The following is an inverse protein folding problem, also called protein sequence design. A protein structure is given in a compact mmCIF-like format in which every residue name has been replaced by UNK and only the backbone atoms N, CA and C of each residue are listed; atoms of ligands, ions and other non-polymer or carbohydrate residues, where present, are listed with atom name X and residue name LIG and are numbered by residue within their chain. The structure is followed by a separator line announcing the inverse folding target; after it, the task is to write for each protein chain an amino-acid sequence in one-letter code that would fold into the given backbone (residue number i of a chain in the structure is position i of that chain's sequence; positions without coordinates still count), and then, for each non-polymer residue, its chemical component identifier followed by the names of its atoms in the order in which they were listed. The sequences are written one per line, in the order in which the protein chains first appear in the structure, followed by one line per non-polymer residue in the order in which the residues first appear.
data_IF_706011875575
#
_entry.id   IF_706011875575
#
_cell.length_a   1.000
_cell.length_b   1.000
_cell.length_c   1.000
_cell.angle_alpha   90.00
_cell.angle_beta   90.00
_cell.angle_gamma   90.00
#
_symmetry.space_group_name_H-M   'P 1'
#
loop_
_entity.id
_entity.type
_entity.pdbx_description
1 polymer ?
#
# COMPACT_ATOMS: atom_id res chain seq x y z
N UNK A 1 -21.32 5.76 12.67
CA UNK A 1 -21.14 5.42 11.37
C UNK A 1 -19.68 5.36 11.11
N UNK A 2 -19.22 4.21 10.31
CA UNK A 2 -17.73 4.21 10.39
C UNK A 2 -17.06 5.23 8.71
N UNK A 3 -16.88 6.36 8.57
CA UNK A 3 -17.16 7.21 7.36
C UNK A 3 -15.39 6.69 6.87
N UNK A 4 -15.57 5.93 5.65
CA UNK A 4 -14.87 4.84 4.45
C UNK A 4 -13.74 5.90 4.53
N UNK A 5 -12.45 5.60 4.50
CA UNK A 5 -11.33 6.27 4.56
C UNK A 5 -11.29 6.64 3.01
N UNK A 6 -10.77 8.12 2.03
CA UNK A 6 -10.83 8.18 0.79
C UNK A 6 -9.49 7.44 0.43
N UNK A 7 -9.93 6.16 -0.72
CA UNK A 7 -8.88 5.93 -1.30
C UNK A 7 -7.96 6.63 -2.65
N UNK A 8 -7.69 7.19 -2.58
CA UNK A 8 -7.21 8.13 -3.80
C UNK A 8 -6.28 7.32 -4.85
N UNK A 9 -6.98 7.05 -5.89
CA UNK A 9 -6.33 5.89 -6.96
C UNK A 9 -6.67 7.47 -8.16
N UNK A 10 -5.48 7.80 -8.72
CA UNK A 10 -4.94 8.94 -9.68
C UNK A 10 -3.75 7.80 -10.43
N UNK A 11 -4.47 7.56 -11.91
CA UNK A 11 -3.96 7.08 -12.85
C UNK A 11 -3.43 8.57 -13.97
N UNK A 12 -2.51 8.56 -14.87
CA UNK A 12 -2.00 9.19 -15.58
C UNK A 12 -1.44 8.71 -16.26
N UNK A 13 -2.17 8.53 -18.36
CA UNK A 13 -1.44 7.72 -19.34
C UNK A 13 -1.29 9.00 -20.10
N UNK A 14 -0.10 8.82 -20.19
CA UNK A 14 0.15 9.71 -21.75
C UNK A 14 0.80 8.61 -22.94
N UNK A 15 0.81 8.37 -24.11
CA UNK A 15 1.53 7.69 -25.05
C UNK A 15 0.95 8.27 -26.37
N UNK A 16 2.36 8.55 -26.81
CA UNK A 16 2.82 9.17 -28.54
C UNK A 16 3.28 7.98 -29.37
N UNK A 17 2.47 7.45 -30.52
CA UNK A 17 2.95 7.11 -31.54
C UNK A 17 3.18 7.81 -32.63
N UNK A 18 4.32 7.52 -33.27
CA UNK A 18 5.07 8.03 -35.06
C UNK A 18 5.35 7.07 -35.98
N UNK A 19 4.36 6.88 -36.77
CA UNK A 19 4.69 6.28 -37.95
C UNK A 19 5.58 7.56 -38.93
N UNK A 20 6.71 6.78 -39.41
CA UNK A 20 7.82 7.56 -40.37
C UNK A 20 8.09 7.19 -41.15
N UNK A 21 7.99 7.47 -42.67
CA UNK A 21 8.82 7.12 -43.76
C UNK A 21 10.03 7.58 -44.25
N UNK A 22 11.15 7.41 -43.14
CA UNK A 22 12.41 8.05 -43.50
C UNK A 22 12.84 7.74 -45.14
N UNK A 23 12.57 6.78 -45.54
CA UNK A 23 13.05 7.03 -47.39
C UNK A 23 12.04 5.68 -47.94
N UNK A 24 11.59 5.95 -48.97
CA UNK A 24 9.90 5.13 -49.84
C UNK A 24 10.54 3.51 -49.14
N UNK A 25 11.64 3.35 -49.04
CA UNK A 25 11.80 1.88 -48.63
C UNK A 25 12.69 1.72 -46.83
N UNK A 26 12.03 2.53 -46.16
CA UNK A 26 13.20 2.49 -44.77
C UNK A 26 11.58 3.65 -43.74
N UNK A 27 10.65 2.49 -43.03
CA UNK A 27 9.84 2.68 -42.17
C UNK A 27 9.96 2.47 -40.85
N UNK A 28 10.01 3.63 -40.21
CA UNK A 28 10.22 3.50 -38.47
C UNK A 28 8.98 3.69 -38.09
N UNK A 29 8.82 3.15 -36.93
CA UNK A 29 7.46 3.23 -36.03
C UNK A 29 8.43 2.95 -35.11
N UNK A 30 8.09 4.83 -34.28
CA UNK A 30 8.32 4.53 -32.75
C UNK A 30 6.79 5.25 -31.72
N UNK A 31 6.74 4.29 -30.66
CA UNK A 31 6.21 4.94 -29.91
C UNK A 31 6.86 5.10 -28.61
N UNK A 32 6.26 6.12 -27.87
CA UNK A 32 6.54 6.36 -26.00
C UNK A 32 5.50 6.26 -25.30
N UNK A 33 5.62 5.74 -24.12
CA UNK A 33 4.35 5.20 -23.14
C UNK A 33 4.94 6.19 -21.88
N UNK A 34 3.99 6.96 -21.31
CA UNK A 34 4.24 7.17 -19.72
C UNK A 34 2.89 6.82 -19.21
N UNK A 35 3.36 6.20 -18.31
CA UNK A 35 2.16 5.98 -17.00
C UNK A 35 2.19 5.98 -15.77
N UNK A 36 1.89 7.25 -14.80
CA UNK A 36 1.64 6.96 -13.44
C UNK A 36 0.59 6.70 -13.06
N UNK A 37 0.89 5.75 -11.89
CA UNK A 37 0.12 5.30 -11.09
C UNK A 37 -0.25 6.12 -9.68
N UNK A 38 -0.96 6.62 -8.98
CA UNK A 38 -0.87 7.11 -7.37
C UNK A 38 -1.83 6.43 -6.77
N UNK A 39 -1.49 5.73 -5.56
CA UNK A 39 -2.52 4.70 -4.70
C UNK A 39 -2.26 5.15 -3.30
N UNK A 40 -3.24 5.44 -2.53
CA UNK A 40 -3.16 5.29 -1.23
C UNK A 40 -4.37 5.13 -0.39
N UNK A 41 -4.17 5.22 1.54
CA UNK A 41 -5.28 5.45 1.80
C UNK A 41 -4.67 6.89 2.85
N UNK A 42 -6.19 7.75 2.54
CA UNK A 42 -5.72 9.15 3.25
C UNK A 42 -6.54 9.28 4.83
N UNK A 43 -6.32 8.89 5.67
CA UNK A 43 -7.07 9.03 6.62
C UNK A 43 -7.66 10.40 6.79
N UNK A 44 -9.12 10.28 7.39
CA UNK A 44 -9.91 12.43 7.37
C UNK A 44 -8.88 13.21 8.70
N UNK A 45 -8.67 14.12 8.62
CA UNK A 45 -7.49 15.06 9.31
C UNK A 45 -8.22 14.31 10.52
N UNK A 46 -9.49 14.71 11.01
CA UNK A 46 -10.34 14.16 12.42
C UNK A 46 -9.55 12.92 12.84
N UNK A 47 -9.20 11.97 12.05
CA UNK A 47 -8.81 10.55 12.29
C UNK A 47 -7.67 10.50 12.99
N UNK A 48 -6.82 11.69 13.03
CA UNK A 48 -5.27 11.87 13.44
C UNK A 48 -5.06 12.14 14.99
N UNK A 49 -3.79 11.86 15.85
CA UNK A 49 -4.13 12.49 17.11
C UNK A 49 -4.42 11.23 18.03
N UNK A 50 -5.16 10.24 17.80
CA UNK A 50 -6.02 9.08 18.69
C UNK A 50 -5.41 8.92 19.88
N UNK A 51 -3.79 8.16 19.64
CA UNK A 51 -3.26 7.89 20.77
C UNK A 51 -3.06 8.58 21.92
N UNK A 52 -1.95 9.85 21.47
CA UNK A 52 -2.85 10.83 22.74
C UNK A 52 -3.76 11.14 23.08
N UNK A 53 -4.83 11.35 22.83
CA UNK A 53 -6.16 11.40 23.09
C UNK A 53 -6.80 10.10 24.07
N UNK A 54 -6.04 9.29 23.93
CA UNK A 54 -6.52 7.87 24.83
C UNK A 54 -5.19 7.75 25.85
N UNK A 55 -4.56 8.19 25.84
CA UNK A 55 -3.03 8.46 26.78
C UNK A 55 -2.30 7.60 25.95
N UNK A 56 -2.02 6.50 24.94
CA UNK A 56 -0.99 5.76 24.82
C UNK A 56 0.06 6.32 24.04
N UNK A 57 0.79 6.10 25.27
CA UNK A 57 2.75 6.43 24.88
C UNK A 57 3.62 5.33 24.50
N UNK A 58 4.81 6.03 23.76
CA UNK A 58 5.45 5.23 22.90
C UNK A 58 5.11 4.41 21.52
N UNK A 59 3.75 4.83 21.04
CA UNK A 59 3.60 4.79 19.87
C UNK A 59 3.38 6.29 18.71
N UNK A 60 3.14 6.19 17.22
CA UNK A 60 2.95 6.97 17.18
C UNK A 60 1.77 8.61 17.71
N UNK A 61 2.20 9.44 18.52
CA UNK A 61 1.04 9.88 19.21
C UNK A 61 0.23 10.88 17.91
N UNK A 62 1.01 10.91 17.06
CA UNK A 62 -0.11 11.96 15.62
C UNK A 62 -0.84 10.76 14.56
N UNK A 63 -0.57 9.69 14.95
CA UNK A 63 -1.31 8.18 14.44
C UNK A 63 -2.64 8.29 14.23
N UNK A 64 -3.13 7.70 13.65
CA UNK A 64 -4.83 7.02 13.60
C UNK A 64 -5.55 6.25 14.59
N UNK A 65 -6.36 5.63 14.94
CA UNK A 65 -6.44 4.83 15.97
C UNK A 65 -6.12 3.55 16.30
N UNK A 66 -5.18 3.17 17.41
CA UNK A 66 -4.62 1.86 17.08
C UNK A 66 -5.61 0.37 16.89
N UNK A 67 -5.32 -0.29 16.74
CA UNK A 67 -6.03 -1.54 16.61
C UNK A 67 -6.50 -2.27 17.65
N UNK A 68 -7.64 -2.49 17.94
CA UNK A 68 -8.21 -3.30 18.86
C UNK A 68 -8.09 -4.34 18.28
N UNK A 69 -8.02 -5.89 18.95
CA UNK A 69 -8.16 -6.89 18.83
C UNK A 69 -9.05 -7.64 19.87
N UNK A 70 -10.67 -7.83 19.84
CA UNK A 70 -11.01 -8.40 21.31
C UNK A 70 -11.56 -9.97 20.89
N UNK A 71 -10.95 -10.90 21.15
CA UNK A 71 -11.23 -12.13 20.59
C UNK A 71 -12.61 -12.31 21.36
N UNK A 72 -13.45 -12.71 20.31
CA UNK A 72 -15.10 -13.07 19.70
C UNK A 72 -15.73 -11.97 19.77
N UNK A 73 -15.32 -11.04 19.11
CA UNK A 73 -15.65 -9.64 18.45
C UNK A 73 -14.45 -9.00 17.06
N UNK A 74 -15.35 -8.54 16.73
CA UNK A 74 -14.53 -7.73 14.93
C UNK A 74 -13.23 -6.86 15.29
N UNK A 75 -12.32 -6.87 15.09
CA UNK A 75 -10.84 -5.87 14.77
C UNK A 75 -11.31 -4.63 14.82
N UNK A 76 -11.18 -3.25 15.72
CA UNK A 76 -11.76 -2.16 15.49
C UNK A 76 -10.63 -1.40 15.18
N UNK A 77 -10.34 -0.25 14.49
CA UNK A 77 -9.26 0.46 14.03
C UNK A 77 -8.23 -0.32 13.43
N UNK A 78 -7.31 0.24 13.90
CA UNK A 78 -5.71 -0.47 12.96
C UNK A 78 -5.93 0.26 11.77
N UNK A 79 -6.45 1.61 11.04
CA UNK A 79 -6.18 1.81 9.64
C UNK A 79 -4.77 1.43 8.82
N UNK A 80 -4.40 1.13 8.29
CA UNK A 80 -2.83 1.36 7.75
C UNK A 80 -3.40 2.21 6.97
N UNK A 81 -1.66 3.74 6.80
CA UNK A 81 -1.78 4.48 6.12
C UNK A 81 -0.55 3.78 4.84
N UNK A 82 -1.07 3.33 4.25
CA UNK A 82 -0.34 3.70 2.48
C UNK A 82 0.02 4.23 1.78
N UNK A 83 0.95 5.05 1.17
CA UNK A 83 0.77 6.08 -0.05
C UNK A 83 2.04 4.84 -0.92
N UNK A 84 1.42 4.85 -2.12
CA UNK A 84 2.25 4.61 -3.34
C UNK A 84 2.17 5.60 -4.71
N UNK A 85 3.20 5.29 -5.41
CA UNK A 85 3.20 5.82 -6.54
C UNK A 85 4.39 5.53 -7.75
N UNK A 86 3.93 4.42 -8.32
CA UNK A 86 4.69 3.55 -9.56
C UNK A 86 4.86 4.92 -10.78
N UNK A 87 5.70 5.06 -11.01
CA UNK A 87 5.89 5.56 -12.79
C UNK A 87 7.02 4.37 -13.74
N UNK A 88 6.04 4.52 -14.90
CA UNK A 88 6.31 3.48 -15.66
C UNK A 88 6.78 4.00 -17.44
N UNK A 89 7.93 4.09 -17.68
CA UNK A 89 8.32 4.68 -19.21
C UNK A 89 8.34 3.76 -19.92
N UNK A 90 7.76 3.93 -21.31
CA UNK A 90 8.08 2.83 -22.52
C UNK A 90 8.42 3.33 -23.52
N UNK A 91 9.59 2.99 -23.98
CA UNK A 91 9.71 2.87 -25.32
C UNK A 91 9.64 2.07 -26.65
N UNK A 92 9.02 2.09 -27.48
CA UNK A 92 9.35 1.10 -28.71
C UNK A 92 9.69 1.68 -29.80
N UNK A 93 10.82 1.00 -30.18
CA UNK A 93 10.66 1.45 -31.81
C UNK A 93 10.88 0.04 -32.78
N UNK A 94 10.29 0.25 -34.15
CA UNK A 94 10.28 -1.04 -34.99
C UNK A 94 10.61 -0.37 -36.12
N UNK A 95 12.66 -0.24 -37.27
CA UNK A 95 12.50 -0.37 -38.32
C UNK A 95 12.09 -1.45 -39.10
N UNK A 96 11.25 -1.53 -40.54
CA UNK A 96 11.27 -2.28 -41.78
C UNK A 96 12.13 -1.40 -42.70
N UNK A 97 13.33 -2.66 -43.24
CA UNK A 97 14.13 -1.85 -44.23
C UNK A 97 14.42 -2.72 -45.80
N UNK A 98 13.21 -2.33 -46.46
CA UNK A 98 13.55 -3.00 -47.63
C UNK A 98 14.20 -2.86 -48.62
N UNK A 99 15.34 -3.69 -48.99
CA UNK A 99 16.19 -3.81 -49.58
C UNK A 99 16.66 -4.21 -50.92
N UNK A 100 15.81 -3.97 -52.08
CA UNK A 100 15.57 -4.84 -53.35
C UNK A 100 14.52 -5.92 -53.20
N UNK A 101 15.76 -7.17 -52.94
CA UNK A 101 14.29 -8.49 -52.60
C UNK A 101 14.59 -8.76 -51.53
N UNK A 102 15.21 -8.36 -50.42
CA UNK A 102 15.28 -8.92 -49.15
C UNK A 102 14.31 -7.62 -48.18
N UNK A 103 14.03 -8.28 -46.82
CA UNK A 103 12.97 -7.57 -46.03
C UNK A 103 13.87 -7.84 -44.45
N UNK A 104 14.49 -6.13 -43.84
CA UNK A 104 15.02 -6.22 -42.81
C UNK A 104 14.20 -6.33 -41.35
N UNK A 105 13.99 -6.25 -40.42
CA UNK A 105 13.24 -5.44 -39.65
C UNK A 105 14.35 -5.58 -38.33
N UNK A 106 13.97 -4.43 -37.57
CA UNK A 106 15.12 -4.01 -36.71
C UNK A 106 13.51 -3.46 -35.39
N UNK A 107 14.00 -3.62 -34.17
CA UNK A 107 13.38 -2.99 -32.96
C UNK A 107 13.97 -2.79 -32.04
N UNK A 108 13.96 -2.12 -30.91
CA UNK A 108 14.52 -1.70 -29.80
C UNK A 108 13.06 -1.24 -28.88
N UNK A 109 13.51 -2.08 -27.82
CA UNK A 109 12.00 -1.88 -26.40
C UNK A 109 13.27 -1.28 -24.89
N UNK A 110 13.09 -0.29 -24.75
CA UNK A 110 13.23 0.08 -23.33
C UNK A 110 12.00 0.57 -22.21
N UNK A 111 11.96 -0.52 -21.28
CA UNK A 111 10.84 -0.41 -20.27
C UNK A 111 11.46 0.04 -18.49
N UNK A 112 11.33 1.22 -18.21
CA UNK A 112 11.92 1.48 -16.82
C UNK A 112 10.78 1.91 -16.26
N UNK A 113 10.66 0.98 -15.24
CA UNK A 113 9.80 0.94 -13.80
C UNK A 113 10.35 1.60 -12.38
N UNK A 114 9.68 2.33 -12.17
CA UNK A 114 10.19 2.97 -10.56
C UNK A 114 8.70 2.73 -9.73
N UNK A 115 9.09 2.28 -8.37
CA UNK A 115 8.01 2.57 -7.72
C UNK A 115 8.59 3.46 -6.68
N UNK A 116 7.89 4.09 -5.87
CA UNK A 116 8.24 4.38 -4.35
C UNK A 116 6.78 4.26 -4.10
N UNK A 117 6.95 3.65 -2.69
CA UNK A 117 6.05 3.01 -1.78
C UNK A 117 6.50 3.54 -0.58
N UNK A 118 5.33 4.05 0.81
CA UNK A 118 5.93 4.47 1.96
C UNK A 118 4.51 4.14 2.91
N UNK A 119 4.53 2.64 3.33
CA UNK A 119 3.63 1.93 3.89
C UNK A 119 4.29 2.61 5.66
N UNK A 120 3.49 3.12 6.59
CA UNK A 120 3.17 3.38 7.71
C UNK A 120 2.94 2.10 8.87
N UNK A 121 2.17 1.24 8.15
CA UNK A 121 1.71 -0.57 8.75
C UNK A 121 1.25 -0.14 10.25
N UNK A 122 1.61 -0.76 11.29
CA UNK A 122 0.66 -0.11 12.41
C UNK A 122 1.70 0.46 13.51
N UNK A 123 2.49 1.96 12.94
CA UNK A 123 3.04 2.64 13.37
C UNK A 123 2.33 3.44 14.82
N UNK A 124 0.91 3.02 14.87
CA UNK A 124 0.04 3.51 15.90
C UNK A 124 0.15 2.40 17.07
N UNK A 125 0.34 1.35 16.98
CA UNK A 125 0.05 -0.24 17.88
C UNK A 125 -1.44 -1.07 17.43
N UNK A 126 -1.04 -1.96 17.98
CA UNK A 126 -2.24 -2.71 17.55
C UNK A 126 -2.10 -3.68 19.35
N UNK A 127 -3.27 -3.62 20.09
CA UNK A 127 -3.29 -3.89 21.37
C UNK A 127 -4.59 -5.63 21.13
N UNK A 128 -4.13 -6.29 21.89
CA UNK A 128 -4.74 -7.72 21.73
C UNK A 128 -5.56 -8.16 23.26
N UNK A 129 -6.55 -8.48 23.10
CA UNK A 129 -7.72 -8.79 24.24
C UNK A 129 -8.09 -9.94 24.77
N UNK A 130 -7.79 -11.04 24.89
CA UNK A 130 -7.94 -12.78 24.42
C UNK A 130 -8.84 -12.88 25.91
N UNK A 131 -9.08 -14.17 25.72
CA UNK A 131 -10.24 -15.32 26.82
C UNK A 131 -9.05 -15.52 27.94
N UNK A 132 -7.78 -15.57 28.25
CA UNK A 132 -7.41 -16.46 29.15
C UNK A 132 -7.06 -15.77 30.65
N UNK A 133 -7.12 -14.40 30.14
CA UNK A 133 -6.66 -13.51 31.45
C UNK A 133 -8.40 -13.22 32.78
N UNK A 134 -9.55 -13.89 31.60
CA UNK A 134 -10.53 -13.92 32.70
C UNK A 134 -10.96 -15.25 32.44
N UNK A 135 -10.33 -16.28 32.06
CA UNK A 135 -10.44 -17.88 32.17
C UNK A 135 -10.43 -18.54 33.44
N UNK A 136 -10.84 -19.70 33.84
CA UNK A 136 -10.93 -20.28 34.86
C UNK A 136 -9.13 -21.27 35.01
N UNK A 137 -8.47 -20.41 35.35
CA UNK A 137 -6.90 -21.84 35.75
C UNK A 137 -7.32 -23.16 35.47
N UNK A 138 -6.48 -23.84 34.48
CA UNK A 138 -6.93 -25.24 34.26
C UNK A 138 -7.70 -25.76 33.20
N UNK A 139 -8.62 -24.80 32.87
CA UNK A 139 -10.08 -25.15 31.96
C UNK A 139 -9.20 -25.32 30.19
N UNK A 140 -10.06 -25.98 29.00
CA UNK A 140 -9.24 -26.08 27.87
C UNK A 140 -9.24 -24.53 27.35
N UNK A 141 -8.09 -24.05 26.10
CA UNK A 141 -8.09 -22.88 25.88
C UNK A 141 -9.42 -22.79 24.98
N UNK A 142 -9.77 -21.13 25.35
CA UNK A 142 -10.94 -20.79 24.94
C UNK A 142 -12.37 -20.97 25.33
N UNK A 143 -12.78 -21.78 26.10
CA UNK A 143 -14.04 -22.80 26.78
C UNK A 143 -14.33 -21.92 28.07
N UNK A 144 -13.81 -21.37 28.62
CA UNK A 144 -14.04 -19.78 29.63
C UNK A 144 -13.49 -19.15 29.31
N UNK A 145 -13.61 -17.74 30.20
CA UNK A 145 -13.11 -16.50 29.84
C UNK A 145 -13.75 -15.20 28.55
N UNK A 146 -14.30 -14.12 28.55
CA UNK A 146 -14.30 -13.61 27.70
C UNK A 146 -13.54 -12.46 27.05
N UNK A 147 -12.58 -12.01 25.87
CA UNK A 147 -12.28 -11.09 25.25
C UNK A 147 -12.35 -9.68 26.08
N UNK A 148 -13.69 -9.53 25.70
CA UNK A 148 -14.74 -8.09 26.04
C UNK A 148 -14.12 -8.08 27.42
N UNK A 149 -14.32 -8.80 28.20
CA UNK A 149 -13.78 -9.09 29.72
C UNK A 149 -12.98 -8.58 30.25
N UNK A 150 -11.92 -9.06 29.58
CA UNK A 150 -10.26 -8.66 29.55
C UNK A 150 -10.24 -7.03 29.23
N UNK A 151 -10.93 -7.07 27.99
CA UNK A 151 -10.63 -5.48 27.57
C UNK A 151 -11.34 -4.38 28.69
N UNK A 152 -12.61 -4.75 29.12
CA UNK A 152 -13.04 -3.66 30.09
C UNK A 152 -12.40 -3.85 31.38
N UNK A 153 -11.66 -4.89 31.71
CA UNK A 153 -10.65 -4.90 32.70
C UNK A 153 -9.32 -4.11 32.74
N UNK A 154 -8.98 -3.83 31.04
CA UNK A 154 -7.89 -3.46 30.79
C UNK A 154 -6.72 -4.17 30.91
N UNK A 155 -6.78 -5.79 30.73
CA UNK A 155 -5.98 -6.62 30.93
C UNK A 155 -5.48 -7.33 29.47
N UNK A 156 -4.77 -6.05 28.78
CA UNK A 156 -3.72 -6.64 27.10
C UNK A 156 -3.12 -8.14 27.65
N UNK A 157 -3.64 -8.86 26.43
CA UNK A 157 -3.18 -10.27 26.48
C UNK A 157 -1.48 -9.79 25.96
N UNK A 158 -1.35 -8.92 24.71
CA UNK A 158 -0.50 -8.69 24.04
C UNK A 158 -0.25 -7.44 23.18
N UNK A 159 0.68 -6.40 23.17
CA UNK A 159 0.58 -5.08 22.40
C UNK A 159 1.41 -5.14 21.24
N UNK A 160 1.97 -4.75 20.07
CA UNK A 160 2.51 -4.85 18.69
C UNK A 160 2.91 -3.31 18.38
N UNK A 161 3.93 -2.79 17.83
CA UNK A 161 4.02 -1.37 17.29
C UNK A 161 5.00 -1.93 16.28
N UNK A 162 5.09 -1.34 15.16
CA UNK A 162 5.89 -0.93 13.43
C UNK A 162 6.70 0.32 13.94
N UNK A 163 8.26 -0.16 14.03
CA UNK A 163 8.56 0.94 14.08
C UNK A 163 9.81 1.21 12.69
N UNK A 164 8.96 1.60 11.57
CA UNK A 164 9.88 2.26 10.29
C UNK A 164 11.20 3.04 10.74
N UNK A 165 12.55 2.26 10.15
CA UNK A 165 13.12 3.35 10.13
C UNK A 165 13.92 4.04 8.35
N UNK A 166 12.87 3.24 8.02
CA UNK A 166 12.81 3.83 6.05
C UNK A 166 11.81 3.57 5.26
N UNK A 167 12.06 4.34 3.97
CA UNK A 167 10.56 3.51 3.22
C UNK A 167 11.27 2.83 2.31
N UNK A 168 10.53 2.32 1.19
CA UNK A 168 10.61 1.47 0.20
C UNK A 168 11.00 2.32 -1.45
N UNK A 169 12.20 2.30 -1.70
CA UNK A 169 12.53 2.66 -3.40
C UNK A 169 13.08 2.20 -3.99
N UNK A 170 12.73 1.51 -4.80
CA UNK A 170 13.21 1.07 -6.30
C UNK A 170 13.08 2.31 -7.63
N UNK A 171 14.13 1.66 -8.28
CA UNK A 171 14.65 2.85 -9.51
C UNK A 171 14.55 2.01 -10.69
#
# INVERSE_FOLDING_TARGET
MSRAIPNTNDIRIFRLGEDSILRPNLINHAAFGFNRLRFGTHPAEDALGWPAKIGLTGVNERGVFPGLNIAGQDSYGGTEIAYGAQNNFDVNESLNWIKGKHTLKFGFEYLKMMSNDVSRGQDTGSLSFNNPETALPGSQAGATGAGMASFLLGWADSGEVHVYASGSYER
#
